data_IF_718260356957
#
_entry.id   IF_718260356957
#
_cell.length_a   1.000
_cell.length_b   1.000
_cell.length_c   1.000
_cell.angle_alpha   90.00
_cell.angle_beta   90.00
_cell.angle_gamma   90.00
#
_symmetry.space_group_name_H-M   'P 1'
#
loop_
_entity.id
_entity.type
_entity.pdbx_description
1 polymer ?
#
# COMPACT_ATOMS: atom_id res chain seq x y z
N UNK A 1 34.93 -12.64 -22.19
CA UNK A 1 34.19 -11.47 -21.41
C UNK A 1 33.71 -11.51 -20.40
N UNK A 2 33.31 -12.86 -19.46
CA UNK A 2 32.57 -12.86 -18.66
C UNK A 2 33.24 -12.72 -17.30
N UNK A 3 34.60 -12.33 -17.17
CA UNK A 3 35.16 -12.39 -16.38
C UNK A 3 36.19 -10.73 -15.86
N UNK A 4 35.50 -9.51 -17.46
CA UNK A 4 35.78 -8.33 -17.06
C UNK A 4 34.56 -7.72 -16.58
N UNK A 5 32.90 -8.38 -16.78
CA UNK A 5 31.98 -7.67 -16.31
C UNK A 5 32.08 -7.82 -15.08
N UNK A 6 31.73 -9.02 -14.39
CA UNK A 6 32.48 -9.22 -13.25
C UNK A 6 33.13 -8.70 -12.19
N UNK A 7 34.36 -8.33 -12.78
CA UNK A 7 35.02 -7.26 -11.82
C UNK A 7 34.78 -5.75 -12.11
N UNK A 8 34.07 -5.77 -13.15
CA UNK A 8 33.50 -4.27 -13.27
C UNK A 8 32.16 -3.86 -12.38
N UNK A 9 31.38 -5.14 -11.82
CA UNK A 9 30.31 -5.26 -11.24
C UNK A 9 30.78 -4.98 -9.31
N UNK A 10 32.08 -5.45 -9.62
CA UNK A 10 32.33 -5.56 -7.72
C UNK A 10 33.21 -4.00 -7.38
N UNK A 11 34.08 -4.00 -8.75
CA UNK A 11 34.49 -2.02 -8.06
C UNK A 11 33.35 -1.40 -8.20
N UNK A 12 32.41 -1.23 -9.40
CA UNK A 12 30.83 -0.80 -9.04
C UNK A 12 29.91 -0.26 -7.77
N UNK A 13 30.08 -1.70 -7.23
CA UNK A 13 29.42 -2.41 -5.84
C UNK A 13 30.45 -1.66 -5.20
N UNK A 14 31.47 -1.47 -4.72
CA UNK A 14 32.45 -1.13 -3.84
C UNK A 14 32.34 0.57 -3.43
N UNK A 15 32.33 1.41 -4.89
CA UNK A 15 32.08 2.26 -5.06
C UNK A 15 30.42 3.29 -5.11
N UNK A 16 29.26 1.98 -4.90
CA UNK A 16 27.69 2.49 -4.36
C UNK A 16 27.57 2.66 -2.96
N UNK A 17 28.62 2.29 -1.96
CA UNK A 17 28.74 2.17 -0.32
C UNK A 17 28.10 4.34 -0.44
N UNK A 18 27.16 3.92 0.52
CA UNK A 18 26.66 5.84 1.03
C UNK A 18 28.11 5.91 2.21
N UNK A 19 28.46 7.13 1.58
CA UNK A 19 29.46 7.84 2.74
C UNK A 19 29.34 7.48 4.31
N UNK A 20 29.76 7.51 4.64
CA UNK A 20 29.25 7.53 6.83
C UNK A 20 29.23 8.79 7.18
N UNK A 21 28.50 9.36 7.60
CA UNK A 21 27.82 10.72 8.51
C UNK A 21 26.99 11.75 6.85
N UNK A 22 26.58 10.83 6.11
CA UNK A 22 25.61 11.27 5.19
C UNK A 22 23.98 11.99 6.20
N UNK A 23 24.03 12.48 5.73
CA UNK A 23 22.47 13.38 6.49
C UNK A 23 21.16 12.64 5.89
N UNK A 24 21.18 11.12 5.99
CA UNK A 24 20.01 10.67 5.45
C UNK A 24 19.13 10.64 5.63
N UNK A 25 18.70 11.36 7.14
CA UNK A 25 17.45 11.81 7.54
C UNK A 25 16.66 13.14 6.65
N UNK A 26 17.46 13.91 6.10
CA UNK A 26 17.17 15.21 5.43
C UNK A 26 16.38 14.69 4.14
N UNK A 27 17.82 13.85 3.89
CA UNK A 27 17.41 12.97 1.81
C UNK A 27 16.11 12.24 2.17
N UNK A 28 15.93 11.70 2.94
CA UNK A 28 14.75 10.27 3.04
C UNK A 28 13.42 11.19 3.14
N UNK A 29 13.24 12.43 3.77
CA UNK A 29 12.50 13.67 4.61
C UNK A 29 11.75 14.48 2.70
N UNK A 30 12.93 14.57 2.09
CA UNK A 30 13.08 15.28 0.73
C UNK A 30 12.56 14.40 -0.32
N UNK A 31 13.25 12.98 -0.25
CA UNK A 31 12.73 12.35 -1.36
C UNK A 31 11.08 11.76 -1.41
N UNK A 32 10.77 11.52 -0.20
CA UNK A 32 9.15 11.07 0.28
C UNK A 32 8.22 12.45 0.05
N UNK A 33 8.20 13.51 0.35
CA UNK A 33 7.95 14.78 1.01
C UNK A 33 7.17 16.02 -0.12
N UNK A 34 8.89 15.60 -1.48
CA UNK A 34 8.39 16.68 -2.47
C UNK A 34 7.54 15.92 -3.51
N UNK A 35 7.14 14.86 -3.86
CA UNK A 35 6.81 14.25 -4.74
C UNK A 35 4.98 14.41 -3.99
N UNK A 36 5.15 14.18 -2.98
CA UNK A 36 3.47 14.53 -2.37
C UNK A 36 3.27 15.86 -2.65
N UNK A 37 4.01 17.05 -2.86
CA UNK A 37 3.50 18.16 -3.14
C UNK A 37 2.92 18.45 -4.58
N UNK A 38 3.66 17.48 -5.52
CA UNK A 38 3.54 17.99 -6.82
C UNK A 38 1.69 17.34 -7.44
N UNK A 39 1.41 17.54 -6.87
CA UNK A 39 -0.13 16.94 -7.24
C UNK A 39 -0.66 15.76 -7.36
N UNK A 40 0.46 14.76 -7.86
CA UNK A 40 -0.15 13.15 -7.91
C UNK A 40 -1.33 12.26 -7.02
N UNK A 41 -0.33 13.06 -5.39
CA UNK A 41 -1.18 11.95 -4.47
C UNK A 41 -2.73 12.66 -4.21
N UNK A 42 -3.29 13.11 -5.13
CA UNK A 42 -4.44 14.08 -4.12
C UNK A 42 -6.07 12.64 -4.72
N UNK A 43 -5.93 12.07 -5.96
CA UNK A 43 -6.86 10.93 -6.18
C UNK A 43 -6.23 9.99 -7.33
N UNK A 44 -6.35 8.83 -6.56
CA UNK A 44 -6.20 7.66 -7.86
C UNK A 44 -7.64 6.87 -7.84
N UNK A 45 -8.25 7.42 -9.27
CA UNK A 45 -8.96 6.42 -9.65
C UNK A 45 -8.68 5.06 -10.21
N UNK A 46 -9.08 4.23 -9.16
CA UNK A 46 -8.45 2.81 -9.84
C UNK A 46 -9.75 2.30 -10.78
N UNK A 47 -9.41 2.48 -12.39
CA UNK A 47 -9.94 1.73 -12.94
C UNK A 47 -10.10 0.32 -12.77
N UNK A 48 -11.09 -0.26 -12.71
CA UNK A 48 -11.76 -1.79 -12.41
C UNK A 48 -12.30 -1.42 -10.99
N UNK A 49 -12.18 -0.94 -10.12
CA UNK A 49 -12.88 -1.26 -8.35
C UNK A 49 -13.43 -0.05 -8.22
N UNK A 50 -14.48 -0.21 -7.74
CA UNK A 50 -15.86 0.62 -7.63
C UNK A 50 -15.45 1.44 -5.56
N UNK A 51 -14.20 1.38 -5.20
CA UNK A 51 -13.84 1.68 -4.40
C UNK A 51 -13.07 2.90 -4.26
N UNK A 52 -13.67 4.08 -3.83
CA UNK A 52 -12.98 5.04 -3.76
C UNK A 52 -12.21 4.95 -2.55
N UNK A 53 -11.00 4.39 -2.39
CA UNK A 53 -9.78 4.17 -1.58
C UNK A 53 -8.92 5.38 -1.46
N UNK A 54 -8.71 6.19 0.03
CA UNK A 54 -7.91 7.16 0.14
C UNK A 54 -6.70 6.34 -0.49
N UNK A 55 -6.02 6.24 -1.18
CA UNK A 55 -4.83 5.54 -2.15
C UNK A 55 -3.79 6.58 -2.11
N UNK A 56 -3.69 8.02 -1.63
CA UNK A 56 -3.08 9.48 -2.26
C UNK A 56 -2.14 9.60 -0.88
N UNK A 57 -2.28 10.85 0.08
CA UNK A 57 -1.48 11.48 0.52
C UNK A 57 -2.30 11.98 1.79
N UNK A 58 -3.97 11.75 1.80
CA UNK A 58 -4.23 11.86 2.99
C UNK A 58 -4.43 10.06 3.95
N UNK A 59 -3.82 9.09 3.03
CA UNK A 59 -2.95 7.52 3.86
C UNK A 59 -1.96 8.20 4.22
N UNK A 60 -1.17 8.62 3.39
CA UNK A 60 0.28 8.78 3.81
C UNK A 60 0.30 9.42 5.45
N UNK A 61 -0.47 10.78 5.13
CA UNK A 61 -0.94 11.09 6.63
C UNK A 61 -1.39 10.66 8.03
N UNK A 62 -2.25 9.55 7.16
CA UNK A 62 -2.97 8.86 8.48
C UNK A 62 -1.89 7.79 9.12
N UNK A 63 -1.22 6.98 8.05
CA UNK A 63 -0.06 6.36 8.71
C UNK A 63 1.29 7.22 9.29
N UNK A 64 1.88 7.84 8.87
CA UNK A 64 2.82 8.52 9.52
C UNK A 64 1.95 9.02 10.89
N UNK A 65 1.23 9.37 11.04
CA UNK A 65 0.40 10.18 12.37
C UNK A 65 0.30 9.09 13.21
N UNK A 66 0.19 8.04 12.84
CA UNK A 66 -0.29 6.83 13.60
C UNK A 66 -1.86 7.03 14.18
N UNK A 67 -2.56 7.18 13.27
CA UNK A 67 -3.98 7.54 13.43
C UNK A 67 -4.77 5.95 14.04
N UNK A 68 -5.35 5.97 15.34
CA UNK A 68 -6.41 4.82 15.34
C UNK A 68 -7.25 4.48 15.27
N UNK A 69 -7.84 5.05 14.07
CA UNK A 69 -9.12 4.79 13.03
C UNK A 69 -9.04 5.27 11.94
N UNK A 70 -8.56 4.76 10.82
CA UNK A 70 -8.11 5.39 9.70
C UNK A 70 -9.87 5.54 8.81
N UNK A 71 -9.51 6.43 7.97
CA UNK A 71 -10.71 7.18 7.07
C UNK A 71 -11.56 6.06 6.45
N UNK A 72 -10.91 5.36 5.86
CA UNK A 72 -11.69 4.01 5.08
C UNK A 72 -11.04 2.69 5.95
N UNK A 73 -11.61 2.01 6.55
CA UNK A 73 -11.25 0.76 6.55
C UNK A 73 -11.35 -0.09 6.12
N UNK A 74 -10.03 -1.22 5.69
CA UNK A 74 -10.68 -2.13 4.47
C UNK A 74 -10.13 -3.37 5.02
N UNK A 75 -10.53 -4.63 4.89
CA UNK A 75 -10.05 -5.60 5.19
C UNK A 75 -10.61 -6.90 4.22
N UNK A 76 -9.27 -7.52 3.74
CA UNK A 76 -9.17 -8.73 3.08
C UNK A 76 -9.62 -10.18 3.54
N UNK A 77 -10.85 -10.52 3.64
CA UNK A 77 -10.99 -12.16 3.92
C UNK A 77 -10.99 -12.92 3.33
N UNK A 78 -9.54 -13.86 3.27
CA UNK A 78 -10.01 -14.90 2.66
C UNK A 78 -9.90 -16.49 2.91
N UNK A 79 -10.90 -16.88 2.24
CA UNK A 79 -11.72 -18.20 2.29
C UNK A 79 -10.88 -19.26 2.40
N UNK A 80 -11.50 -20.66 3.17
CA UNK A 80 -10.29 -21.68 3.35
C UNK A 80 -10.82 -22.56 2.46
N UNK A 81 -10.87 -23.68 2.01
CA UNK A 81 -10.89 -24.72 0.90
C UNK A 81 -11.69 -26.04 2.01
N UNK A 82 -13.04 -26.13 1.44
CA UNK A 82 -14.08 -25.92 0.45
C UNK A 82 -14.48 -24.96 0.30
N UNK A 83 -14.40 -23.87 0.89
CA UNK A 83 -15.57 -22.61 0.88
C UNK A 83 -15.51 -21.16 -0.25
N UNK A 84 -13.92 -21.50 -0.43
CA UNK A 84 -13.35 -20.49 -1.55
C UNK A 84 -13.65 -21.34 -2.55
N UNK A 85 -13.97 -22.20 -3.30
CA UNK A 85 -14.09 -22.94 -4.77
C UNK A 85 -15.77 -22.33 -5.25
N UNK A 86 -16.76 -22.22 -4.14
CA UNK A 86 -18.19 -22.51 -4.41
C UNK A 86 -18.86 -20.84 -3.69
N UNK A 87 -19.29 -20.47 -4.66
CA UNK A 87 -20.12 -18.86 -4.85
C UNK A 87 -20.94 -18.79 -3.74
N UNK A 88 -21.99 -19.94 -3.93
CA UNK A 88 -23.26 -19.56 -2.87
C UNK A 88 -22.12 -20.01 -1.25
N UNK A 89 -21.64 -20.81 -1.18
CA UNK A 89 -20.69 -20.90 0.04
C UNK A 89 -20.18 -19.51 0.41
N UNK A 90 -19.15 -19.34 -0.12
CA UNK A 90 -18.97 -17.66 -0.37
C UNK A 90 -19.84 -16.32 -0.03
N UNK A 91 -20.85 -16.27 -0.41
CA UNK A 91 -21.69 -15.58 -0.70
C UNK A 91 -22.67 -15.54 0.94
N UNK A 92 -22.86 -16.79 1.44
CA UNK A 92 -23.90 -16.87 2.66
C UNK A 92 -22.67 -16.72 3.76
N UNK A 93 -21.45 -16.74 3.77
CA UNK A 93 -20.21 -16.26 4.53
C UNK A 93 -20.36 -14.84 4.87
N UNK A 94 -19.83 -13.77 3.54
CA UNK A 94 -20.35 -12.68 3.53
C UNK A 94 -21.56 -12.13 3.90
N UNK A 95 -22.70 -12.99 3.97
CA UNK A 95 -24.03 -11.97 4.53
C UNK A 95 -24.07 -12.23 5.98
N UNK A 96 -22.87 -13.18 6.44
CA UNK A 96 -23.02 -13.78 7.72
C UNK A 96 -21.90 -12.53 8.90
N UNK A 97 -20.93 -11.96 7.95
CA UNK A 97 -19.82 -10.96 8.55
C UNK A 97 -20.83 -9.61 8.32
N UNK A 98 -21.88 -9.69 6.97
CA UNK A 98 -22.39 -8.51 7.03
C UNK A 98 -23.29 -7.67 8.00
N UNK A 99 -23.18 -6.67 8.64
CA UNK A 99 -23.76 -6.02 9.46
C UNK A 99 -24.95 -5.59 9.07
N UNK A 100 -26.43 -5.96 9.49
CA UNK A 100 -27.40 -4.96 8.75
C UNK A 100 -28.13 -4.66 9.88
N UNK A 101 -28.89 -3.74 9.71
CA UNK A 101 -29.76 -2.64 11.00
C UNK A 101 -31.01 -2.87 10.57
N UNK A 102 -32.05 -2.76 11.27
CA UNK A 102 -33.57 -2.73 11.09
C UNK A 102 -34.02 -1.40 10.22
N UNK A 103 -32.74 -0.40 10.55
CA UNK A 103 -33.11 0.58 9.42
C UNK A 103 -33.32 0.53 7.49
N UNK A 104 -32.36 -0.67 7.42
CA UNK A 104 -31.44 -1.11 6.44
C UNK A 104 -32.65 -2.09 5.63
N UNK A 105 -33.43 -2.42 6.56
CA UNK A 105 -34.77 -3.39 5.84
C UNK A 105 -36.16 -2.67 5.59
N UNK A 106 -36.62 -1.92 6.54
CA UNK A 106 -37.36 -0.70 6.40
C UNK A 106 -37.65 0.36 5.23
#
# INVERSE_FOLDING_TARGET
MKFKAEKLAKTRYSEMQVDPGEAIGVISAQSVGEPGTQLTMRSFHFVGAELSVTLGLPRIIEILDARKIPSTPTMHIYLKSPYNKNKTKSDQIAQKIKQTVLQDIA
#
